data_IF_496234977905
#
_entry.id   IF_496234977905
#
_cell.length_a   1.000
_cell.length_b   1.000
_cell.length_c   1.000
_cell.angle_alpha   90.00
_cell.angle_beta   90.00
_cell.angle_gamma   90.00
#
_symmetry.space_group_name_H-M   'P 1'
#
loop_
_entity.id
_entity.type
_entity.pdbx_description
1 polymer ?
#
# COMPACT_ATOMS: atom_id res chain seq x y z
N UNK A 1 3.95 -9.53 19.78
CA UNK A 1 3.02 -9.17 18.81
C UNK A 1 3.18 -7.61 18.58
N UNK A 2 3.46 -6.96 17.83
CA UNK A 2 3.68 -5.58 17.99
C UNK A 2 2.52 -4.48 17.59
N UNK A 3 2.78 -3.47 17.85
CA UNK A 3 1.61 -2.51 17.72
C UNK A 3 1.34 -2.59 15.75
N UNK A 4 2.33 -2.67 15.35
CA UNK A 4 2.17 -2.74 13.82
C UNK A 4 1.06 -4.01 13.29
N UNK A 5 1.52 -5.15 14.30
CA UNK A 5 0.92 -5.89 13.87
C UNK A 5 -0.61 -6.00 14.44
N UNK A 6 -0.86 -5.76 15.49
CA UNK A 6 -2.07 -5.59 15.69
C UNK A 6 -2.82 -4.45 14.82
N UNK A 7 -2.31 -3.55 14.33
CA UNK A 7 -2.82 -2.53 13.52
C UNK A 7 -3.36 -2.95 12.05
N UNK A 8 -2.53 -4.17 11.26
CA UNK A 8 -2.89 -5.00 10.28
C UNK A 8 -3.85 -5.91 10.69
N UNK A 9 -3.92 -6.86 11.73
CA UNK A 9 -4.79 -7.30 12.07
C UNK A 9 -6.28 -7.07 12.15
N UNK A 10 -6.55 -5.80 11.85
CA UNK A 10 -8.15 -5.26 12.06
C UNK A 10 -8.43 -5.56 10.58
N UNK A 11 -7.64 -5.77 9.51
CA UNK A 11 -8.36 -6.92 7.75
C UNK A 11 -8.80 -5.47 7.46
N UNK A 12 -9.43 -4.68 7.65
CA UNK A 12 -10.17 -3.46 6.87
C UNK A 12 -9.75 -2.64 7.10
N UNK A 13 -9.63 -1.30 6.28
CA UNK A 13 -8.44 0.01 5.49
C UNK A 13 -10.24 0.97 7.10
N UNK A 14 -11.39 0.91 7.11
CA UNK A 14 -11.72 1.45 8.08
C UNK A 14 -11.88 1.39 9.37
N UNK A 15 -11.79 0.12 10.12
CA UNK A 15 -11.22 -0.43 11.95
C UNK A 15 -10.03 0.11 11.60
N UNK A 16 -8.83 -0.43 11.10
CA UNK A 16 -7.37 -0.01 11.11
C UNK A 16 -7.32 1.95 11.56
N UNK A 17 -7.98 2.45 10.45
CA UNK A 17 -8.14 4.08 10.05
C UNK A 17 -8.60 4.82 11.60
N UNK A 18 -9.79 4.01 12.22
CA UNK A 18 -10.73 4.13 13.35
C UNK A 18 -9.95 3.54 14.52
N UNK A 19 -8.73 2.76 14.75
CA UNK A 19 -7.72 2.23 15.49
C UNK A 19 -6.65 3.21 15.57
N UNK A 20 -6.15 3.27 14.58
CA UNK A 20 -5.32 4.47 14.49
C UNK A 20 -5.46 6.50 15.38
N UNK A 21 -6.70 6.50 14.70
CA UNK A 21 -7.33 7.69 15.55
C UNK A 21 -7.42 7.28 16.93
N UNK A 22 -8.24 7.02 17.42
CA UNK A 22 -8.50 6.17 18.70
C UNK A 22 -7.14 6.10 19.29
N UNK A 23 -6.10 5.74 18.90
CA UNK A 23 -4.81 5.47 19.62
C UNK A 23 -3.44 6.72 19.42
N UNK A 24 -3.60 6.86 18.36
CA UNK A 24 -2.93 8.25 17.90
C UNK A 24 -3.38 9.56 17.70
N UNK A 25 -4.47 9.82 17.89
CA UNK A 25 -4.92 10.75 17.31
C UNK A 25 -5.19 10.87 16.06
N UNK A 26 -5.11 12.17 15.55
CA UNK A 26 -5.31 12.65 14.19
C UNK A 26 -4.05 12.15 13.01
N UNK A 27 -4.91 12.00 12.30
CA UNK A 27 -3.34 11.21 11.05
C UNK A 27 -3.70 12.59 9.84
N UNK A 28 -2.82 12.55 9.08
CA UNK A 28 -2.90 13.27 7.73
C UNK A 28 -2.94 11.95 6.82
N UNK A 29 -4.07 12.32 5.80
CA UNK A 29 -4.07 11.11 4.69
C UNK A 29 -2.58 12.11 3.53
N UNK A 30 -2.00 11.25 3.21
CA UNK A 30 -1.01 11.87 2.26
C UNK A 30 -1.25 11.94 0.92
N UNK A 31 -1.63 10.59 0.05
CA UNK A 31 -1.38 9.98 -0.48
C UNK A 31 -2.63 8.45 -0.55
N UNK A 32 -3.15 8.47 -1.91
CA UNK A 32 -3.68 7.30 -2.11
C UNK A 32 -3.41 7.26 -3.37
N UNK A 33 -2.46 5.71 -3.46
CA UNK A 33 -2.32 5.25 -5.05
C UNK A 33 -2.64 4.17 -5.44
N UNK A 34 -3.12 3.71 -6.97
CA UNK A 34 -3.54 2.65 -7.06
C UNK A 34 -2.17 2.45 -8.51
N UNK A 35 -2.63 0.99 -8.51
CA UNK A 35 -1.80 -0.18 -9.10
C UNK A 35 -2.34 -0.88 -9.83
N UNK A 36 -2.49 -1.05 -10.86
CA UNK A 36 -3.89 -1.75 -11.36
C UNK A 36 -5.61 -1.82 -10.64
N UNK A 37 -6.10 -2.47 -10.52
CA UNK A 37 -7.58 -3.13 -10.20
C UNK A 37 -7.74 -3.21 -8.86
N UNK A 38 -6.74 -3.99 -8.59
CA UNK A 38 -6.58 -4.60 -7.02
C UNK A 38 -5.62 -4.14 -6.08
N UNK A 39 -4.63 -3.36 -6.45
CA UNK A 39 -3.75 -2.74 -5.55
C UNK A 39 -3.63 -1.09 -5.21
N UNK A 40 -4.10 -0.84 -3.53
CA UNK A 40 -4.21 0.36 -3.51
C UNK A 40 -3.21 0.47 -2.38
N UNK A 41 -2.46 2.12 -2.33
CA UNK A 41 -1.29 2.18 -1.04
C UNK A 41 -2.52 3.31 -0.67
N UNK A 42 -2.43 3.06 0.36
CA UNK A 42 -2.85 4.22 1.30
C UNK A 42 -2.18 5.05 2.66
N UNK A 43 -1.54 6.42 2.03
CA UNK A 43 -0.25 7.42 2.80
C UNK A 43 -0.62 7.78 3.72
N UNK A 44 -0.45 7.57 5.25
CA UNK A 44 -0.96 8.76 6.60
C UNK A 44 0.19 8.60 6.68
N UNK A 45 0.33 9.68 7.36
CA UNK A 45 1.67 10.52 8.41
C UNK A 45 0.39 10.50 9.89
N UNK A 46 0.95 9.85 10.75
CA UNK A 46 0.86 10.30 12.40
C UNK A 46 1.80 11.40 12.46
N UNK A 47 0.69 12.74 13.62
CA UNK A 47 1.40 13.57 14.28
C UNK A 47 2.41 12.91 15.42
N UNK A 48 1.87 12.27 16.06
CA UNK A 48 2.50 11.34 17.30
C UNK A 48 2.69 9.74 16.95
N UNK A 49 3.52 9.47 16.83
CA UNK A 49 3.59 7.64 16.37
C UNK A 49 3.44 6.78 17.68
N UNK A 50 3.22 7.36 18.86
CA UNK A 50 3.46 6.49 20.27
C UNK A 50 3.28 5.37 20.14
N UNK A 51 5.27 4.93 19.69
CA UNK A 51 5.08 3.37 19.83
C UNK A 51 4.97 2.96 18.93
N UNK A 52 4.83 3.24 17.44
CA UNK A 52 5.17 2.91 16.22
C UNK A 52 6.32 3.22 16.12
N UNK A 53 7.66 2.11 15.07
CA UNK A 53 8.42 2.81 14.91
C UNK A 53 8.77 3.82 13.87
N UNK A 54 8.19 4.55 13.33
CA UNK A 54 8.10 5.89 12.48
C UNK A 54 6.51 6.45 12.24
N UNK A 55 6.70 7.26 11.97
CA UNK A 55 5.43 8.35 11.62
C UNK A 55 4.75 8.12 10.51
N UNK A 56 5.23 7.44 9.55
CA UNK A 56 4.57 7.48 8.30
C UNK A 56 4.45 5.69 8.27
N UNK A 57 2.55 5.89 7.81
CA UNK A 57 2.09 4.32 7.11
C UNK A 57 1.81 4.32 6.01
N UNK A 58 2.44 3.06 5.05
CA UNK A 58 2.04 2.31 3.92
C UNK A 58 0.71 1.48 4.29
N UNK A 59 -0.23 1.78 3.89
CA UNK A 59 -1.53 0.78 3.91
C UNK A 59 -2.16 0.03 2.65
N UNK A 60 -1.07 -0.97 2.35
CA UNK A 60 -1.57 -1.42 1.22
C UNK A 60 -2.80 -2.59 1.17
N UNK A 61 -4.23 -1.95 0.85
CA UNK A 61 -5.09 -2.89 0.73
C UNK A 61 -5.74 -3.47 -0.91
N UNK A 62 -6.92 -4.09 -0.35
CA UNK A 62 -7.35 -4.49 -2.11
C UNK A 62 -8.06 -3.55 -2.22
N UNK A 63 -9.18 -3.67 -3.41
CA UNK A 63 -10.40 -2.57 -3.71
C UNK A 63 -11.44 -2.50 -3.47
N UNK A 64 -11.61 -3.43 -2.03
CA UNK A 64 -12.52 -3.00 -1.01
C UNK A 64 -12.00 -2.47 -0.08
N UNK A 65 -10.73 -2.53 0.30
CA UNK A 65 -10.65 -1.80 1.89
C UNK A 65 -9.50 -2.55 2.48
N UNK A 66 -9.71 -4.31 1.94
CA UNK A 66 -8.93 -5.67 2.93
C UNK A 66 -7.37 -5.20 3.09
N UNK A 67 -7.12 -5.10 4.11
CA UNK A 67 -5.69 -4.66 4.25
C UNK A 67 -4.80 -6.13 3.88
N UNK A 68 -3.74 -5.42 3.33
CA UNK A 68 -2.62 -6.70 2.70
C UNK A 68 -1.54 -6.71 3.57
N UNK A 69 -1.11 -5.33 3.89
CA UNK A 69 0.19 -5.02 4.19
C UNK A 69 0.09 -3.61 5.07
N UNK A 70 1.02 -3.68 5.93
CA UNK A 70 1.31 -2.08 6.87
C UNK A 70 2.57 -2.11 6.56
N UNK A 71 3.09 -1.15 5.75
CA UNK A 71 4.91 -0.74 6.14
C UNK A 71 4.38 0.26 7.04
N UNK A 72 5.73 0.73 7.80
CA UNK A 72 6.21 1.67 8.70
C UNK A 72 7.40 2.44 8.19
N UNK A 73 7.63 3.70 8.32
CA UNK A 73 8.81 4.56 7.49
C UNK A 73 9.23 5.48 8.22
N UNK A 74 10.34 6.30 8.24
CA UNK A 74 10.62 7.51 8.84
C UNK A 74 9.82 8.63 8.10
N UNK A 75 9.68 8.16 6.63
CA UNK A 75 9.63 9.39 5.55
C UNK A 75 7.85 8.85 4.95
N UNK A 76 7.51 9.85 3.85
CA UNK A 76 6.68 9.47 3.11
C UNK A 76 7.69 8.98 1.78
N UNK A 77 7.72 7.54 1.20
CA UNK A 77 8.40 6.98 0.11
C UNK A 77 8.39 7.58 -1.06
N UNK A 78 9.03 7.98 -2.27
CA UNK A 78 8.10 8.17 -3.45
C UNK A 78 7.86 6.69 -4.04
N UNK A 79 6.38 7.00 -4.93
CA UNK A 79 5.58 5.58 -5.33
C UNK A 79 6.64 4.87 -6.05
N UNK A 80 7.61 5.35 -7.20
CA UNK A 80 8.47 4.10 -7.72
C UNK A 80 9.01 3.70 -7.28
N UNK A 81 9.86 4.25 -6.39
CA UNK A 81 10.92 3.64 -5.04
C UNK A 81 10.17 2.70 -4.38
N UNK A 82 8.95 2.78 -3.92
CA UNK A 82 8.07 1.69 -3.07
C UNK A 82 7.93 0.26 -4.24
N UNK A 83 7.54 0.83 -5.49
CA UNK A 83 6.94 -0.11 -6.32
C UNK A 83 8.47 -1.35 -6.94
N UNK A 84 9.45 -0.45 -7.38
CA UNK A 84 10.62 -0.71 -7.34
C UNK A 84 11.19 -1.79 -6.18
N UNK A 85 10.74 -1.75 -4.94
CA UNK A 85 11.61 -2.23 -3.29
C UNK A 85 10.75 -3.47 -3.83
N UNK A 86 9.14 -3.12 -3.79
CA UNK A 86 8.36 -4.39 -4.00
C UNK A 86 8.19 -5.54 -5.46
N UNK A 87 9.39 -5.20 -6.33
CA UNK A 87 9.00 -5.93 -7.83
C UNK A 87 10.16 -5.10 -8.74
N UNK A 88 11.76 -5.28 -7.61
CA UNK A 88 12.59 -4.86 -8.59
C UNK A 88 12.90 -4.93 -10.46
N UNK A 89 12.33 -6.04 -10.81
CA UNK A 89 12.28 -6.25 -11.79
C UNK A 89 11.08 -5.74 -13.34
N UNK A 90 10.53 -4.76 -12.46
CA UNK A 90 9.47 -3.98 -13.22
C UNK A 90 10.13 -2.32 -13.71
N UNK A 91 9.05 -1.60 -14.35
CA UNK A 91 9.27 -0.48 -14.83
C UNK A 91 9.47 0.40 -13.93
N UNK A 92 9.60 0.60 -12.71
CA UNK A 92 10.09 1.31 -11.37
C UNK A 92 10.94 1.94 -11.54
N UNK A 93 11.10 3.02 -11.16
CA UNK A 93 13.06 3.91 -10.95
C UNK A 93 13.50 3.46 -9.96
N UNK A 94 14.74 2.76 -9.81
CA UNK A 94 15.49 2.31 -8.72
C UNK A 94 15.81 3.69 -7.93
N UNK A 95 15.05 4.32 -7.48
CA UNK A 95 14.84 5.71 -7.04
C UNK A 95 15.55 4.71 -4.75
N UNK A 96 16.32 5.65 -4.23
CA UNK A 96 16.48 5.54 -3.21
C UNK A 96 15.13 5.31 -1.88
N UNK A 97 14.52 3.82 -1.44
CA UNK A 97 13.41 3.98 -0.23
C UNK A 97 13.78 4.22 0.74
N UNK A 98 12.99 5.13 1.35
CA UNK A 98 13.58 5.54 3.07
C UNK A 98 13.40 4.26 3.48
N UNK A 99 13.87 3.63 4.67
CA UNK A 99 14.39 2.80 5.48
C UNK A 99 12.49 2.14 6.02
N UNK A 100 12.14 0.93 5.97
CA UNK A 100 11.29 0.53 6.31
C UNK A 100 11.58 -0.19 8.35
N UNK A 101 11.14 0.65 8.77
CA UNK A 101 11.09 0.42 10.46
C UNK A 101 10.19 -0.59 10.80
N UNK A 102 9.38 -1.07 10.27
CA UNK A 102 7.84 -2.25 10.85
C UNK A 102 7.35 -2.45 9.45
N UNK A 103 7.32 -3.56 9.26
CA UNK A 103 6.36 -4.56 8.58
C UNK A 103 5.45 -5.06 9.04
N UNK A 104 4.35 -5.13 8.57
CA UNK A 104 3.48 -6.80 8.93
C UNK A 104 2.52 -7.12 7.50
N UNK A 105 2.25 -8.15 7.49
CA UNK A 105 1.53 -8.75 6.12
C UNK A 105 -0.06 -9.55 6.95
N UNK A 106 -1.02 -9.16 6.23
CA UNK A 106 -2.12 -10.17 6.82
C UNK A 106 -1.88 -11.49 6.02
N UNK A 107 -3.63 -12.51 6.42
CA UNK A 107 -3.97 -13.55 5.60
C UNK A 107 -3.90 -13.46 4.50
N UNK A 108 -4.41 -12.50 4.01
CA UNK A 108 -4.91 -11.50 2.66
C UNK A 108 -3.72 -11.12 1.53
N UNK A 109 -2.54 -10.90 1.96
CA UNK A 109 -1.12 -11.41 1.60
C UNK A 109 -1.19 -11.67 0.18
N UNK A 110 -0.58 -11.20 -0.75
CA UNK A 110 -0.53 -11.61 -2.15
C UNK A 110 0.97 -11.16 -2.54
N UNK A 111 1.45 -11.72 -3.49
CA UNK A 111 2.61 -11.18 -4.10
C UNK A 111 2.23 -9.89 -5.65
N UNK A 112 2.81 -8.75 -4.93
CA UNK A 112 1.88 -7.58 -5.73
C UNK A 112 2.53 -7.44 -7.17
N UNK A 113 3.66 -8.07 -7.67
CA UNK A 113 4.14 -8.52 -8.45
C UNK A 113 3.27 -9.20 -9.74
N UNK A 114 2.27 -9.86 -9.55
CA UNK A 114 1.61 -10.71 -10.08
C UNK A 114 0.43 -9.44 -10.93
N UNK A 115 0.60 -9.12 -10.36
CA UNK A 115 -1.04 -7.78 -11.01
C UNK A 115 0.03 -6.87 -12.06
N UNK A 116 1.05 -6.91 -12.36
CA UNK A 116 2.04 -5.85 -13.27
C UNK A 116 2.53 -7.24 -14.76
N UNK A 117 1.60 -8.02 -14.39
CA UNK A 117 2.36 -9.64 -15.42
C UNK A 117 1.21 -8.98 -16.61
N UNK A 118 2.03 -9.12 -17.67
CA UNK A 118 1.02 -8.57 -19.37
C UNK A 118 -0.06 -9.74 -19.04
N UNK A 119 -0.48 -11.05 -18.65
CA UNK A 119 -1.15 -11.86 -18.47
C UNK A 119 -2.09 -11.33 -17.04
N UNK A 120 -2.01 -10.71 -16.31
CA UNK A 120 -2.50 -10.22 -14.86
C UNK A 120 -3.90 -9.69 -15.10
N UNK A 121 -5.22 -10.50 -14.00
CA UNK A 121 -6.45 -10.45 -13.83
C UNK A 121 -6.72 -8.94 -14.05
N UNK A 122 -8.13 -9.12 -15.02
CA UNK A 122 -8.89 -7.96 -15.25
C UNK A 122 -10.48 -8.30 -14.81
N UNK A 123 -10.96 -7.41 -14.52
CA UNK A 123 -12.60 -7.74 -14.38
C UNK A 123 -13.08 -6.53 -15.96
N UNK A 124 -12.52 -5.29 -16.08
CA UNK A 124 -12.44 -4.73 -17.28
C UNK A 124 -12.30 -5.68 -18.97
N UNK A 125 -13.71 -5.08 -19.76
CA UNK A 125 -13.09 -5.61 -20.53
C UNK A 125 -11.56 -5.52 -21.66
N UNK A 126 -11.34 -6.24 -22.83
CA UNK A 126 -9.99 -5.64 -23.07
C UNK A 126 -10.38 -4.45 -23.90
N UNK A 127 -11.45 -4.11 -24.29
CA UNK A 127 -11.76 -2.63 -25.36
C UNK A 127 -11.91 -1.39 -24.36
N UNK A 128 -12.21 -1.78 -22.88
CA UNK A 128 -12.72 -0.76 -21.77
C UNK A 128 -11.36 -0.95 -21.04
N UNK A 129 -10.00 -1.18 -21.04
CA UNK A 129 -8.97 -1.04 -20.26
C UNK A 129 -7.64 -0.99 -21.20
N UNK A 130 -6.73 -0.18 -20.39
CA UNK A 130 -5.37 0.66 -20.72
C UNK A 130 -4.82 0.06 -19.72
N UNK A 131 -3.12 -0.25 -20.50
CA UNK A 131 -1.95 -0.89 -19.61
C UNK A 131 -1.75 0.06 -18.52
N UNK A 132 -1.63 0.65 -17.42
CA UNK A 132 -0.34 1.45 -16.56
C UNK A 132 0.70 1.44 -16.74
N UNK A 133 1.05 2.29 -16.21
CA UNK A 133 3.07 2.63 -16.05
C UNK A 133 3.16 1.25 -15.00
N UNK A 134 4.07 0.70 -15.24
CA UNK A 134 4.42 -0.60 -14.42
C UNK A 134 3.82 -1.67 -14.54
N UNK A 135 2.95 -1.53 -15.42
CA UNK A 135 2.40 -2.74 -15.21
C UNK A 135 0.51 -2.85 -14.44
N UNK A 136 -0.47 -3.83 -14.52
CA UNK A 136 -1.45 -4.11 -14.00
C UNK A 136 -2.52 -2.76 -15.03
N UNK A 137 -3.63 -3.25 -15.03
CA UNK A 137 -5.07 -2.69 -15.82
C UNK A 137 -5.33 -1.35 -15.32
N UNK A 138 -6.00 -0.21 -16.04
CA UNK A 138 -6.93 0.77 -15.68
C UNK A 138 -8.13 1.00 -16.72
N UNK A 139 -9.58 1.67 -15.98
CA UNK A 139 -10.58 1.92 -17.09
C UNK A 139 -9.74 2.97 -18.30
N UNK A 140 -9.89 2.79 -19.41
CA UNK A 140 -9.99 3.35 -20.53
C UNK A 140 -11.01 4.40 -20.28
N UNK A 141 -10.92 5.92 -20.59
CA UNK A 141 -11.65 7.10 -20.32
C UNK A 141 -11.58 7.45 -21.97
#
# INVERSE_FOLDING_TARGET
MSLLDALAQRLSLGDLLEGLRASHGDYELVAHWKQGEFHHDVVVRLREPRGLPGPVLVVSTNCNGGVKEVLCLDEVPDRDALWHHRCPDGDFRPTPLPPIRGLARTPHWFDPCELLGPDARSELRPEHRRRQRGGGWEPAH
#
